data_IF_652068871323
#
_entry.id   IF_652068871323
#
_cell.length_a   1.000
_cell.length_b   1.000
_cell.length_c   1.000
_cell.angle_alpha   90.00
_cell.angle_beta   90.00
_cell.angle_gamma   90.00
#
_symmetry.space_group_name_H-M   'P 1'
#
loop_
_entity.id
_entity.type
_entity.pdbx_description
1 polymer ?
#
# COMPACT_ATOMS: atom_id res chain seq x y z
N UNK A 1 12.33 -5.40 -7.96
CA UNK A 1 12.86 -4.58 -7.11
C UNK A 1 11.60 -3.45 -6.31
N UNK A 2 12.08 -3.57 -5.03
CA UNK A 2 10.83 -2.50 -4.34
C UNK A 2 11.47 -0.96 -4.23
N UNK A 3 10.95 -0.36 -3.96
CA UNK A 3 11.22 1.36 -4.33
C UNK A 3 10.94 1.30 -2.60
N UNK A 4 12.12 2.13 -2.21
CA UNK A 4 11.68 2.84 -0.66
C UNK A 4 10.73 3.89 -0.99
N UNK A 5 10.69 4.70 0.24
CA UNK A 5 9.88 5.96 0.03
C UNK A 5 10.10 6.90 -0.76
N UNK A 6 11.55 7.27 -0.57
CA UNK A 6 12.48 8.13 -1.06
C UNK A 6 12.54 8.20 -3.17
N UNK A 7 12.76 6.98 -3.29
CA UNK A 7 12.69 6.53 -4.67
C UNK A 7 11.50 6.47 -5.19
N UNK A 8 10.01 6.04 -4.76
CA UNK A 8 9.02 6.12 -5.13
C UNK A 8 8.78 7.83 -5.20
N UNK A 9 9.31 8.62 -4.32
CA UNK A 9 8.60 9.78 -4.35
C UNK A 9 9.30 10.30 -5.69
N UNK A 10 10.72 9.84 -6.51
CA UNK A 10 10.86 10.54 -6.84
C UNK A 10 10.60 9.55 -8.39
N UNK A 11 10.06 8.65 -8.57
CA UNK A 11 9.28 8.10 -9.23
C UNK A 11 7.92 8.69 -10.07
N UNK A 12 7.32 8.93 -8.77
CA UNK A 12 5.98 10.04 -8.70
C UNK A 12 6.09 11.36 -9.05
N UNK A 13 7.21 12.07 -9.57
CA UNK A 13 7.68 12.94 -9.71
C UNK A 13 8.50 13.13 -11.14
N UNK A 14 8.53 11.89 -11.91
CA UNK A 14 8.57 11.72 -13.00
C UNK A 14 7.89 11.68 -13.82
N UNK A 15 7.07 10.76 -13.21
CA UNK A 15 5.40 10.65 -13.84
C UNK A 15 4.73 11.64 -14.20
N UNK A 16 4.60 12.44 -13.08
CA UNK A 16 3.65 13.38 -13.11
C UNK A 16 4.10 15.08 -14.34
N UNK A 17 5.52 14.81 -14.95
CA UNK A 17 5.66 15.60 -15.67
C UNK A 17 5.29 15.33 -17.24
N UNK A 18 4.63 14.07 -17.02
CA UNK A 18 4.03 14.01 -18.70
C UNK A 18 2.70 13.82 -18.57
N UNK A 19 1.98 13.59 -19.29
CA UNK A 19 0.32 12.75 -19.38
C UNK A 19 0.48 11.39 -18.21
N UNK A 20 -0.53 11.22 -17.61
CA UNK A 20 -0.12 9.93 -16.44
C UNK A 20 -2.26 9.71 -16.48
N UNK A 21 -2.03 8.42 -16.46
CA UNK A 21 -3.25 7.81 -15.66
C UNK A 21 -3.55 7.53 -14.17
N UNK A 22 -4.76 7.23 -13.40
CA UNK A 22 -4.50 6.19 -12.62
C UNK A 22 -3.82 4.90 -12.73
N UNK A 23 -4.18 4.19 -13.88
CA UNK A 23 -3.23 2.94 -14.04
C UNK A 23 -2.08 2.97 -13.47
N UNK A 24 -1.17 4.13 -13.99
CA UNK A 24 0.01 4.41 -13.89
C UNK A 24 0.20 4.64 -12.29
N UNK A 25 -0.37 5.27 -11.76
CA UNK A 25 -0.07 5.44 -9.94
C UNK A 25 -0.53 4.25 -9.21
N UNK A 26 -1.25 3.40 -9.84
CA UNK A 26 -1.49 1.71 -9.30
C UNK A 26 -0.53 1.42 -9.67
N UNK A 27 0.53 1.09 -10.43
CA UNK A 27 1.52 0.64 -11.18
C UNK A 27 2.64 1.09 -10.69
N UNK A 28 3.19 2.35 -10.14
CA UNK A 28 3.60 2.95 -9.53
C UNK A 28 3.72 2.59 -7.52
N UNK A 29 2.72 2.76 -7.24
CA UNK A 29 2.25 2.55 -5.84
C UNK A 29 2.70 0.50 -5.66
N UNK A 30 2.49 -0.17 -6.41
CA UNK A 30 2.52 -1.80 -6.53
C UNK A 30 3.88 -1.81 -6.19
N UNK A 31 5.07 -1.26 -6.59
CA UNK A 31 6.33 -1.55 -6.43
C UNK A 31 6.68 -0.90 -5.64
N UNK A 32 6.21 0.08 -4.46
CA UNK A 32 6.58 0.58 -3.25
C UNK A 32 7.28 -0.75 -2.33
N UNK A 33 8.13 -0.44 -1.24
CA UNK A 33 7.97 -1.56 -0.18
C UNK A 33 7.41 -1.36 0.46
N UNK A 34 6.38 -2.74 0.97
CA UNK A 34 5.61 -3.59 1.86
C UNK A 34 6.62 -3.95 3.40
N UNK A 35 7.67 -3.68 3.01
CA UNK A 35 8.65 -4.73 4.35
C UNK A 35 8.29 -4.05 5.97
N UNK A 36 7.83 -4.78 6.42
CA UNK A 36 7.66 -4.55 8.22
C UNK A 36 8.13 -5.75 8.85
N UNK A 37 8.98 -5.53 9.99
CA UNK A 37 9.02 -6.72 10.78
C UNK A 37 7.65 -7.13 11.27
N UNK A 38 7.70 -8.25 12.27
CA UNK A 38 6.77 -9.40 12.61
C UNK A 38 6.33 -10.34 12.10
N UNK A 39 5.55 -11.59 12.60
CA UNK A 39 5.05 -12.52 12.42
C UNK A 39 3.55 -12.82 12.24
N UNK A 40 3.29 -11.57 13.17
CA UNK A 40 1.79 -11.47 13.42
C UNK A 40 1.11 -10.24 12.03
N UNK A 41 0.19 -9.80 11.40
CA UNK A 41 -0.13 -9.55 10.11
C UNK A 41 -1.16 -8.54 10.75
N UNK A 42 -1.01 -7.44 10.60
CA UNK A 42 -2.37 -6.39 11.46
C UNK A 42 -2.44 -5.30 10.38
N UNK A 43 -3.34 -4.99 9.12
CA UNK A 43 -3.39 -4.01 8.11
C UNK A 43 -3.23 -2.42 8.81
N UNK A 44 -4.02 -2.51 9.96
CA UNK A 44 -4.21 -1.06 10.60
C UNK A 44 -4.39 -1.50 12.23
N UNK A 45 -3.28 -0.64 13.13
CA UNK A 45 -3.39 -0.74 15.01
C UNK A 45 -3.45 0.38 15.21
N UNK A 46 -4.54 0.48 16.56
CA UNK A 46 -3.44 1.32 17.69
C UNK A 46 -3.16 0.57 18.87
N UNK A 47 -2.89 -0.40 18.32
CA UNK A 47 -1.73 -1.40 19.16
C UNK A 47 -0.60 -0.57 19.54
N UNK A 48 0.33 -0.63 19.83
CA UNK A 48 1.96 0.09 20.39
C UNK A 48 2.81 -1.32 19.67
N UNK A 49 4.21 -0.61 19.84
CA UNK A 49 5.57 -1.26 19.07
C UNK A 49 5.69 -2.60 19.59
N UNK A 50 4.74 -3.19 19.73
CA UNK A 50 4.83 -4.82 20.05
C UNK A 50 5.29 -5.36 18.34
N UNK A 51 7.16 -5.74 18.55
CA UNK A 51 7.49 -6.40 17.27
C UNK A 51 7.06 -7.38 16.71
N UNK A 52 6.41 -8.32 17.23
CA UNK A 52 5.73 -9.68 16.84
C UNK A 52 4.48 -8.69 15.65
N UNK A 53 4.08 -7.76 15.62
CA UNK A 53 3.23 -6.93 14.90
C UNK A 53 3.59 -6.72 13.64
N UNK A 54 3.51 -7.10 12.98
CA UNK A 54 3.63 -6.65 11.32
C UNK A 54 2.69 -5.42 11.25
N UNK A 55 2.90 -4.20 10.89
CA UNK A 55 1.67 -3.38 10.47
C UNK A 55 2.12 -2.53 9.13
N UNK A 56 0.93 -2.39 8.57
CA UNK A 56 1.10 -1.77 6.81
C UNK A 56 1.25 -0.48 7.35
N UNK A 57 0.71 0.14 8.12
CA UNK A 57 0.89 1.63 8.48
C UNK A 57 2.29 1.98 8.92
N UNK A 58 3.45 0.95 9.00
CA UNK A 58 4.95 1.41 9.10
C UNK A 58 5.82 0.69 7.70
N UNK A 59 5.02 0.92 6.66
CA UNK A 59 5.41 0.38 5.47
C UNK A 59 5.55 1.99 4.83
N UNK A 60 6.85 1.67 3.91
CA UNK A 60 7.09 2.97 2.85
C UNK A 60 5.78 3.04 1.87
N UNK A 61 5.07 1.71 1.21
CA UNK A 61 3.70 2.04 0.53
C UNK A 61 2.55 2.83 1.32
N UNK A 62 2.17 3.02 2.84
CA UNK A 62 1.93 3.28 3.34
C UNK A 62 1.89 4.91 3.66
N UNK A 63 2.84 5.21 3.72
CA UNK A 63 3.73 6.70 4.19
C UNK A 63 3.73 7.35 2.37
N UNK A 64 4.11 6.31 1.45
CA UNK A 64 3.80 6.84 -0.25
C UNK A 64 2.42 7.31 -0.65
N UNK A 65 1.17 6.29 -0.16
CA UNK A 65 -0.12 6.37 -0.62
C UNK A 65 -0.84 7.75 0.69
N UNK A 66 -0.34 7.80 1.32
CA UNK A 66 -0.90 8.95 2.53
C UNK A 66 -0.05 10.24 1.92
N UNK A 67 0.97 10.39 1.36
CA UNK A 67 1.70 11.63 1.12
C UNK A 67 0.92 12.65 0.58
N UNK A 68 1.37 13.99 0.74
CA UNK A 68 0.70 14.99 -0.34
C UNK A 68 1.40 15.16 -1.49
N UNK A 69 2.47 14.10 -2.27
CA UNK A 69 2.79 14.27 -2.78
C UNK A 69 1.57 13.34 -4.42
N UNK A 70 1.43 11.90 -3.45
CA UNK A 70 0.67 11.04 -4.09
C UNK A 70 -0.99 11.65 -4.10
N UNK A 71 -1.39 12.25 -3.39
CA UNK A 71 -2.58 12.65 -3.17
C UNK A 71 -3.05 14.22 -3.99
N UNK A 72 -2.06 14.74 -4.41
CA UNK A 72 -1.65 16.16 -5.89
C UNK A 72 -1.98 15.25 -6.46
N UNK A 73 -1.40 14.08 -6.85
CA UNK A 73 -1.27 13.59 -8.57
C UNK A 73 -2.53 12.97 -8.50
N UNK A 74 -2.93 12.03 -7.46
CA UNK A 74 -4.40 11.43 -7.74
C UNK A 74 -5.47 12.87 -7.86
N UNK A 75 -5.70 13.96 -6.81
CA UNK A 75 -6.19 14.98 -7.65
C UNK A 75 -6.16 15.57 -8.93
N UNK A 76 -5.13 15.59 -9.57
CA UNK A 76 -4.76 16.40 -11.18
C UNK A 76 -5.13 14.86 -11.86
N UNK A 77 -5.88 13.88 -11.63
CA UNK A 77 -6.17 13.17 -12.85
C UNK A 77 -7.55 13.29 -13.05
N UNK A 78 -8.24 14.10 -12.10
CA UNK A 78 -9.74 14.74 -12.59
C UNK A 78 -9.51 16.39 -11.98
N UNK A 79 -8.62 16.63 -12.28
CA UNK A 79 -8.59 18.30 -11.89
C UNK A 79 -9.05 19.02 -10.49
N UNK A 80 -8.64 17.83 -9.58
CA UNK A 80 -9.34 18.13 -7.99
C UNK A 80 -7.77 18.21 -7.66
N UNK A 81 -7.71 20.07 -6.77
CA UNK A 81 -6.19 20.28 -6.17
C UNK A 81 -5.87 19.37 -4.83
N UNK A 82 -5.12 19.31 -4.66
CA UNK A 82 -4.72 18.74 -3.25
C UNK A 82 -5.23 19.48 -2.19
N UNK A 83 -5.54 20.85 -2.27
CA UNK A 83 -6.37 21.78 -0.95
C UNK A 83 -7.76 21.11 -1.27
N UNK A 84 -8.15 21.00 -2.20
CA UNK A 84 -9.50 19.99 -2.23
C UNK A 84 -9.88 18.73 -1.72
N UNK A 85 -8.43 17.97 -2.23
CA UNK A 85 -8.59 16.35 -1.79
C UNK A 85 -8.65 16.22 -0.09
N UNK A 86 -7.57 17.23 0.48
CA UNK A 86 -7.41 17.65 1.93
C UNK A 86 -9.17 17.96 2.81
N UNK A 87 -9.43 18.72 1.92
CA UNK A 87 -10.60 19.34 2.99
C UNK A 87 -11.78 18.58 3.31
N UNK A 88 -12.26 17.97 3.93
CA UNK A 88 -13.47 17.02 4.33
C UNK A 88 -14.68 17.90 3.85
N UNK A 89 -15.26 18.85 4.02
CA UNK A 89 -16.14 19.45 3.28
C UNK A 89 -16.88 20.02 1.91
N UNK A 90 -15.30 20.00 0.81
CA UNK A 90 -15.31 19.93 -0.32
C UNK A 90 -15.95 18.97 -0.82
N UNK A 91 -16.98 18.50 -1.88
CA UNK A 91 -17.88 17.61 -2.08
C UNK A 91 -18.19 17.90 -3.46
N UNK A 92 -17.42 17.22 -4.20
CA UNK A 92 -17.65 17.36 -6.06
C UNK A 92 -17.76 15.36 -6.34
N UNK A 93 -18.42 15.41 -7.49
CA UNK A 93 -18.64 14.30 -8.19
C UNK A 93 -16.91 13.36 -8.17
N UNK A 94 -15.93 14.44 -8.92
CA UNK A 94 -14.66 13.95 -9.26
C UNK A 94 -14.04 13.84 -7.67
N UNK A 95 -14.14 14.42 -6.99
CA UNK A 95 -13.33 13.68 -5.87
C UNK A 95 -14.01 12.36 -4.99
N UNK A 96 -15.12 12.63 -5.59
CA UNK A 96 -16.27 11.20 -4.78
C UNK A 96 -15.71 10.04 -5.85
N UNK A 97 -15.60 10.13 -6.80
CA UNK A 97 -15.12 9.50 -7.76
C UNK A 97 -13.47 8.68 -7.20
N UNK A 98 -12.85 9.86 -7.24
CA UNK A 98 -11.67 9.42 -6.81
C UNK A 98 -11.12 8.51 -5.20
N UNK A 99 -12.33 9.26 -4.33
CA UNK A 99 -11.89 8.54 -3.24
C UNK A 99 -12.72 7.06 -3.27
N UNK A 100 -13.51 6.70 -4.21
CA UNK A 100 -13.87 5.68 -4.09
C UNK A 100 -13.38 4.78 -5.29
N UNK A 101 -12.64 5.27 -5.94
CA UNK A 101 -11.56 4.20 -6.59
C UNK A 101 -10.19 3.59 -6.04
N UNK A 102 -9.68 4.88 -4.94
CA UNK A 102 -8.14 5.15 -4.24
C UNK A 102 -8.56 3.75 -3.43
N UNK A 103 -9.65 3.80 -2.82
CA UNK A 103 -10.17 2.98 -1.51
C UNK A 103 -11.02 1.17 -1.75
N UNK A 104 -11.37 1.82 -3.73
CA UNK A 104 -11.79 0.20 -3.97
C UNK A 104 -11.05 -1.20 -3.81
N UNK A 105 -11.26 -1.82 -3.17
CA UNK A 105 -10.78 -3.06 -2.57
C UNK A 105 -10.82 -3.93 -3.85
N UNK A 106 -10.57 -3.71 -5.03
CA UNK A 106 -10.08 -4.59 -6.03
C UNK A 106 -9.06 -4.18 -7.01
N UNK A 107 -9.51 -2.73 -7.67
CA UNK A 107 -8.98 -1.66 -8.57
C UNK A 107 -7.69 -0.44 -7.90
N UNK A 108 -7.85 -0.48 -6.36
CA UNK A 108 -7.68 0.72 -6.39
C UNK A 108 -5.96 0.39 -5.52
N UNK A 109 -5.04 1.30 -5.56
CA UNK A 109 -3.57 1.03 -5.22
C UNK A 109 -3.93 0.91 -3.64
N UNK A 110 -4.64 1.12 -2.93
CA UNK A 110 -4.59 0.18 -1.99
C UNK A 110 -5.29 -0.96 -1.60
N UNK A 111 -5.84 -1.47 -2.73
CA UNK A 111 -5.68 -2.79 -2.76
C UNK A 111 -4.75 -3.66 -2.90
N UNK A 112 -3.95 -3.45 -3.99
CA UNK A 112 -3.00 -4.44 -4.26
C UNK A 112 -1.91 -4.16 -3.38
N UNK A 113 -1.89 -2.77 -2.53
CA UNK A 113 -0.15 -2.78 -1.39
C UNK A 113 -1.38 -3.71 -0.42
N UNK A 114 -2.53 -3.76 -0.02
CA UNK A 114 -2.97 -4.40 1.39
C UNK A 114 -3.27 -6.10 0.81
N UNK A 115 -2.92 -6.47 -0.88
CA UNK A 115 -2.78 -7.63 -0.90
C UNK A 115 -1.42 -8.38 -0.75
N UNK A 116 -0.56 -7.34 -1.20
CA UNK A 116 0.99 -7.35 -1.40
C UNK A 116 1.11 -7.60 -0.15
N UNK A 117 1.02 -7.05 1.03
CA UNK A 117 1.03 -7.31 2.12
C UNK A 117 0.70 -8.17 3.27
N UNK A 118 -0.41 -8.86 2.91
CA UNK A 118 -1.07 -9.69 3.15
C UNK A 118 -0.48 -11.21 2.84
N UNK A 119 -0.35 -11.25 1.42
CA UNK A 119 0.07 -12.13 0.58
C UNK A 119 2.00 -12.35 0.92
N UNK A 120 3.11 -11.19 1.18
CA UNK A 120 4.06 -11.39 2.25
C UNK A 120 3.71 -12.12 3.27
N UNK A 121 2.81 -12.81 3.48
CA UNK A 121 3.01 -13.34 5.08
C UNK A 121 3.04 -15.04 5.29
N UNK A 122 3.55 -15.30 3.91
CA UNK A 122 4.12 -16.99 3.90
C UNK A 122 5.46 -17.34 4.55
N UNK A 123 5.30 -17.45 6.23
CA UNK A 123 6.13 -18.09 7.05
C UNK A 123 5.95 -18.31 8.28
N UNK A 124 5.24 -19.86 8.61
CA UNK A 124 5.76 -21.03 8.30
C UNK A 124 5.26 -21.80 8.21
N UNK A 125 5.53 -23.02 7.15
CA UNK A 125 4.78 -24.43 6.98
C UNK A 125 5.33 -24.70 8.46
N UNK A 126 4.35 -25.44 9.24
CA UNK A 126 4.55 -26.28 10.42
C UNK A 126 5.06 -27.44 9.48
N UNK A 127 5.99 -27.83 9.17
CA UNK A 127 7.04 -29.22 8.75
C UNK A 127 6.69 -29.77 10.12
N UNK A 128 5.70 -30.30 10.48
CA UNK A 128 5.50 -31.54 11.55
C UNK A 128 6.22 -32.49 11.16
N UNK A 129 7.68 -32.11 12.26
CA UNK A 129 8.68 -33.45 12.12
C UNK A 129 7.63 -34.85 13.04
N UNK A 130 6.40 -35.02 13.35
CA UNK A 130 6.05 -36.15 14.02
C UNK A 130 5.70 -37.43 12.30
N UNK A 131 6.95 -37.44 11.82
CA UNK A 131 6.49 -38.69 10.68
C UNK A 131 8.08 -38.90 10.41
N UNK A 132 9.05 -39.13 11.19
CA UNK A 132 10.44 -39.94 11.14
C UNK A 132 10.78 -41.39 12.18
N UNK A 133 9.74 -41.70 13.08
CA UNK A 133 10.09 -42.46 14.16
C UNK A 133 9.09 -43.74 13.60
N UNK A 134 8.70 -44.19 12.59
CA UNK A 134 8.20 -45.72 12.45
C UNK A 134 8.70 -46.39 11.21
N UNK A 135 10.01 -46.29 10.80
CA UNK A 135 10.89 -47.77 10.06
C UNK A 135 12.13 -47.91 10.33
N UNK A 136 12.06 -48.54 11.89
CA UNK A 136 12.96 -49.66 12.29
C UNK A 136 12.24 -50.00 13.16
N UNK A 137 11.89 -51.32 12.76
CA UNK A 137 11.55 -52.85 13.81
C UNK A 137 11.21 -53.62 12.89
#
# INVERSE_FOLDING_TARGET
>A
MSYDLNAAKAQLANLVQGTFTQDDLVNLAKQVDITAEGSVTVLYSKMGSDPNIRILDKTDAFEFLTSDDFQRALGQTKGVSLAQMKDPSFISPEKTALLNWNYDGTAGPWAGISKNFAEATVGCPHHDKRTQYERRK
#
